data_IF_438758724798
#
_entry.id   IF_438758724798
#
_cell.length_a   1.000
_cell.length_b   1.000
_cell.length_c   1.000
_cell.angle_alpha   90.00
_cell.angle_beta   90.00
_cell.angle_gamma   90.00
#
_symmetry.space_group_name_H-M   'P 1'
#
loop_
_entity.id
_entity.type
_entity.pdbx_description
1 polymer ?
#
# COMPACT_ATOMS: atom_id res chain seq x y z
N UNK A 1 -32.14 34.60 -0.39
CA UNK A 1 -31.06 34.06 -0.71
C UNK A 1 -31.36 32.54 -1.58
N UNK A 2 -30.95 32.85 -2.97
CA UNK A 2 -31.28 31.35 -4.05
C UNK A 2 -29.91 30.53 -3.38
N UNK A 3 -29.98 29.33 -3.31
CA UNK A 3 -29.24 28.09 -3.59
C UNK A 3 -28.69 27.65 -4.55
N UNK A 4 -28.02 28.44 -5.06
CA UNK A 4 -27.34 27.51 -6.96
C UNK A 4 -27.95 26.30 -7.23
N UNK A 5 -27.96 25.37 -7.82
CA UNK A 5 -28.17 23.95 -7.91
C UNK A 5 -27.36 23.49 -9.10
N UNK A 6 -26.00 24.45 -9.62
CA UNK A 6 -25.16 23.90 -10.27
C UNK A 6 -24.25 22.65 -9.57
N UNK A 7 -23.69 23.15 -7.55
CA UNK A 7 -22.73 22.79 -7.57
C UNK A 7 -22.33 20.79 -7.45
N UNK A 8 -23.86 20.25 -7.43
CA UNK A 8 -24.26 18.68 -7.25
C UNK A 8 -24.02 17.64 -8.09
N UNK A 9 -24.22 18.69 -9.63
CA UNK A 9 -24.20 17.86 -10.92
C UNK A 9 -22.58 17.75 -11.52
N UNK A 10 -21.47 18.62 -10.68
CA UNK A 10 -19.93 18.48 -11.40
C UNK A 10 -19.48 17.21 -10.76
N UNK A 11 -20.36 16.80 -9.46
CA UNK A 11 -19.40 16.03 -8.66
C UNK A 11 -19.68 14.54 -9.17
N UNK A 12 -21.11 14.68 -9.37
CA UNK A 12 -20.72 13.07 -9.90
C UNK A 12 -20.33 12.21 -11.31
N UNK A 13 -19.95 13.17 -12.27
CA UNK A 13 -19.22 12.74 -13.49
C UNK A 13 -17.88 13.01 -13.19
N UNK A 14 -16.85 12.57 -12.27
CA UNK A 14 -15.49 12.78 -11.92
C UNK A 14 -15.55 11.51 -10.58
N UNK A 15 -16.39 10.64 -10.71
CA UNK A 15 -15.80 9.59 -9.77
C UNK A 15 -15.91 7.78 -10.40
N UNK A 16 -16.02 8.25 -11.92
CA UNK A 16 -15.98 7.23 -12.50
C UNK A 16 -14.53 6.83 -12.70
N UNK A 17 -13.97 5.79 -12.54
CA UNK A 17 -12.99 4.80 -12.40
C UNK A 17 -11.88 5.10 -11.20
N UNK A 18 -12.30 6.38 -9.88
CA UNK A 18 -11.84 6.48 -8.93
C UNK A 18 -11.93 5.53 -7.96
N UNK A 19 -10.85 5.19 -7.33
CA UNK A 19 -10.77 3.85 -5.94
C UNK A 19 -10.65 4.69 -4.80
N UNK A 20 -9.80 5.58 -4.38
CA UNK A 20 -10.04 6.36 -3.28
C UNK A 20 -9.42 7.60 -3.77
N UNK A 21 -10.43 8.44 -3.10
CA UNK A 21 -10.50 9.79 -3.33
C UNK A 21 -9.98 10.66 -2.22
N UNK A 22 -9.24 11.66 -2.11
CA UNK A 22 -9.00 12.17 -0.58
C UNK A 22 -8.82 14.33 -1.07
N UNK A 23 -9.75 14.60 -0.43
CA UNK A 23 -9.42 15.78 -0.93
C UNK A 23 -9.73 16.71 0.03
N UNK A 24 -8.69 17.56 0.31
CA UNK A 24 -8.52 19.12 1.28
C UNK A 24 -8.22 18.22 2.78
N UNK A 25 -7.93 16.89 3.34
CA UNK A 25 -7.68 16.16 4.28
C UNK A 25 -6.97 16.63 5.17
N UNK A 26 -7.07 16.68 6.43
CA UNK A 26 -6.55 17.75 7.30
C UNK A 26 -6.80 16.98 8.64
N UNK A 27 -5.70 16.01 9.46
CA UNK A 27 -5.45 15.24 10.76
C UNK A 27 -5.21 16.10 11.87
N UNK A 28 -5.86 16.35 12.89
CA UNK A 28 -5.30 16.87 13.99
C UNK A 28 -5.40 16.44 15.15
N UNK A 29 -4.45 15.81 15.90
CA UNK A 29 -4.71 14.97 16.91
C UNK A 29 -5.03 15.63 18.09
N UNK A 30 -5.59 14.95 19.19
CA UNK A 30 -6.18 15.66 20.58
C UNK A 30 -4.95 16.29 21.44
N UNK A 31 -4.02 16.03 21.01
CA UNK A 31 -2.61 17.15 21.33
C UNK A 31 -2.24 18.28 20.64
N UNK A 32 -3.02 18.23 20.15
CA UNK A 32 -2.75 19.52 18.75
C UNK A 32 -1.99 19.53 17.57
N UNK A 33 -0.90 18.12 17.85
CA UNK A 33 -0.16 18.37 16.88
C UNK A 33 -1.29 17.49 15.14
N UNK A 34 -1.03 18.30 14.56
CA UNK A 34 -1.54 18.17 12.71
C UNK A 34 -0.22 17.14 12.19
N UNK A 35 -0.87 15.88 11.98
CA UNK A 35 -0.15 14.69 11.15
C UNK A 35 -0.22 14.85 9.78
N UNK A 36 -1.40 15.46 9.00
CA UNK A 36 -1.52 15.48 7.66
C UNK A 36 -2.42 16.69 7.63
N UNK A 37 -2.07 17.15 6.68
CA UNK A 37 -2.42 19.05 6.43
C UNK A 37 -2.73 19.21 4.73
N UNK A 38 -4.15 19.17 4.38
CA UNK A 38 -4.45 19.89 3.23
C UNK A 38 -4.22 18.76 2.41
N UNK A 39 -4.02 17.56 1.89
CA UNK A 39 -3.70 16.47 1.86
C UNK A 39 -4.74 16.13 0.58
N UNK A 40 -4.53 16.48 -0.75
CA UNK A 40 -5.40 15.97 -1.53
C UNK A 40 -5.11 14.72 -3.02
N UNK A 41 -5.31 13.94 -3.03
CA UNK A 41 -4.87 12.94 -4.59
C UNK A 41 -5.99 12.46 -4.75
N UNK A 42 -6.02 11.57 -6.05
CA UNK A 42 -6.85 10.47 -6.37
C UNK A 42 -6.26 9.69 -6.99
N UNK A 43 -6.56 8.16 -6.46
CA UNK A 43 -6.46 7.07 -6.85
C UNK A 43 -7.55 6.13 -7.71
N UNK A 44 -7.06 5.87 -9.05
CA UNK A 44 -7.65 4.72 -10.00
C UNK A 44 -8.03 3.39 -9.59
N UNK A 45 -9.39 3.07 -9.95
CA UNK A 45 -9.58 1.83 -10.05
C UNK A 45 -8.14 0.89 -11.18
N UNK A 46 -7.79 -0.81 -10.42
CA UNK A 46 -7.10 -1.34 -10.87
C UNK A 46 -5.74 -0.78 -11.15
N UNK A 47 -5.14 -0.21 -9.84
CA UNK A 47 -3.93 0.42 -9.63
C UNK A 47 -3.31 0.14 -8.42
N UNK A 48 -1.85 0.07 -8.68
CA UNK A 48 -0.90 -0.23 -7.34
C UNK A 48 -0.74 1.16 -7.31
N UNK A 49 -0.85 1.88 -6.22
CA UNK A 49 -0.32 2.89 -5.53
C UNK A 49 0.89 2.88 -4.37
N UNK A 50 2.13 3.51 -4.85
CA UNK A 50 3.15 3.29 -3.59
C UNK A 50 2.63 4.49 -2.68
N UNK A 51 2.88 4.68 -1.66
CA UNK A 51 2.73 5.61 -0.79
C UNK A 51 4.17 6.09 0.16
N UNK A 52 5.01 7.00 -0.41
CA UNK A 52 6.29 6.69 0.29
C UNK A 52 6.30 8.00 0.97
N UNK A 53 7.57 7.99 1.91
CA UNK A 53 8.02 9.17 2.81
C UNK A 53 8.75 8.66 4.04
N UNK A 54 9.33 9.64 4.60
CA UNK A 54 9.99 9.26 5.98
C UNK A 54 8.91 9.07 7.14
N UNK A 55 9.48 8.79 8.57
CA UNK A 55 8.93 8.09 9.45
C UNK A 55 8.34 9.68 10.21
N UNK A 56 7.23 9.34 10.24
CA UNK A 56 6.15 10.50 10.66
C UNK A 56 5.83 11.19 9.94
N UNK A 57 5.99 11.16 8.39
CA UNK A 57 5.83 11.98 7.45
C UNK A 57 3.88 11.76 7.43
N UNK A 58 3.28 10.72 7.92
CA UNK A 58 1.71 11.05 8.23
C UNK A 58 0.93 9.82 7.50
N UNK A 59 1.99 8.52 6.77
CA UNK A 59 1.46 7.57 6.22
C UNK A 59 0.07 6.47 7.10
N UNK A 60 0.79 6.01 8.20
CA UNK A 60 -0.17 5.54 8.96
C UNK A 60 -1.58 6.37 9.51
N UNK A 61 -1.22 7.86 9.32
CA UNK A 61 -2.36 8.82 9.58
C UNK A 61 -3.59 8.27 8.90
N UNK A 62 -3.14 8.61 7.38
CA UNK A 62 -3.61 8.57 5.76
C UNK A 62 -4.45 7.32 6.08
N UNK A 63 -3.26 5.55 6.53
CA UNK A 63 -4.31 4.47 6.35
C UNK A 63 -5.56 4.99 7.45
N UNK A 64 -4.91 5.31 8.93
CA UNK A 64 -6.16 5.34 9.97
C UNK A 64 -7.46 6.11 9.21
N UNK A 65 -7.28 7.12 8.72
CA UNK A 65 -8.17 8.20 8.29
C UNK A 65 -9.04 7.12 7.62
N UNK A 66 -8.47 6.72 6.34
CA UNK A 66 -9.36 5.61 5.08
C UNK A 66 -9.85 4.49 5.73
N UNK A 67 -9.25 3.84 6.80
CA UNK A 67 -10.02 2.95 8.00
C UNK A 67 -10.95 3.30 8.75
N UNK A 68 -11.15 4.67 9.12
CA UNK A 68 -11.82 5.50 9.99
C UNK A 68 -11.65 5.60 11.30
N UNK A 69 -10.50 5.32 11.51
CA UNK A 69 -10.50 5.19 12.85
C UNK A 69 -9.71 6.70 13.23
N UNK A 70 -9.30 7.21 12.91
CA UNK A 70 -8.78 8.90 12.81
C UNK A 70 -9.89 9.92 12.11
N UNK A 71 -10.92 10.69 12.55
CA UNK A 71 -11.41 11.83 12.17
C UNK A 71 -10.65 12.64 11.38
N UNK A 72 -10.84 13.43 10.12
CA UNK A 72 -10.83 14.48 9.86
C UNK A 72 -10.97 15.72 10.07
N UNK A 73 -10.10 16.82 10.52
CA UNK A 73 -10.47 17.84 11.35
C UNK A 73 -10.94 18.47 10.17
N UNK A 74 -10.44 18.36 8.33
CA UNK A 74 -11.13 19.19 7.31
C UNK A 74 -11.14 18.16 5.82
N UNK A 75 -11.45 18.75 5.47
CA UNK A 75 -11.66 17.65 4.28
C UNK A 75 -12.49 16.85 4.06
N UNK A 76 -12.08 15.88 2.64
CA UNK A 76 -13.71 14.63 2.59
C UNK A 76 -12.13 13.55 2.14
N UNK A 77 -12.61 12.16 2.49
CA UNK A 77 -11.77 10.87 1.59
C UNK A 77 -13.21 9.80 1.39
N UNK A 78 -13.33 9.65 0.15
CA UNK A 78 -14.15 8.79 -0.61
C UNK A 78 -13.47 7.38 -1.29
N UNK A 79 -14.22 6.43 -0.62
CA UNK A 79 -13.92 4.94 -1.45
C UNK A 79 -14.42 4.68 -2.40
N UNK A 80 -14.45 4.26 -3.60
CA UNK A 80 -15.29 3.82 -4.61
C UNK A 80 -16.37 5.03 -4.87
N UNK A 81 -16.84 6.16 -4.78
CA UNK A 81 -17.12 7.47 -5.03
C UNK A 81 -18.07 7.31 -3.21
N UNK A 82 -17.89 6.28 -2.29
CA UNK A 82 -19.22 6.80 -1.01
C UNK A 82 -17.95 7.28 0.16
N UNK A 83 -18.64 7.44 1.07
CA UNK A 83 -17.92 8.12 2.20
C UNK A 83 -17.57 6.78 3.00
N UNK A 84 -15.80 7.07 3.70
CA UNK A 84 -15.45 6.02 4.02
C UNK A 84 -16.20 4.92 4.83
N UNK A 85 -17.25 5.66 5.77
CA UNK A 85 -18.64 4.73 7.02
C UNK A 85 -19.23 3.77 6.06
N UNK A 86 -19.65 3.94 4.66
CA UNK A 86 -20.22 3.42 4.05
C UNK A 86 -19.36 2.45 3.36
N UNK A 87 -17.96 2.58 2.89
CA UNK A 87 -17.30 1.35 2.05
C UNK A 87 -17.10 0.74 3.29
N UNK A 88 -16.95 1.16 4.20
CA UNK A 88 -16.34 0.31 5.86
C UNK A 88 -17.34 -1.10 5.79
N UNK A 89 -19.03 -0.19 6.25
CA UNK A 89 -19.88 -1.09 6.53
C UNK A 89 -19.83 -2.13 5.10
N UNK A 90 -19.75 -1.94 4.11
CA UNK A 90 -19.68 -2.40 2.57
C UNK A 90 -18.59 -3.71 2.71
N UNK A 91 -17.82 -3.93 3.82
CA UNK A 91 -16.99 -4.62 3.49
C UNK A 91 -15.29 -4.07 2.33
N UNK A 92 -15.87 -3.38 1.68
CA UNK A 92 -14.66 -2.89 0.51
C UNK A 92 -13.41 -2.85 0.84
N UNK A 93 -13.50 -2.37 2.40
CA UNK A 93 -11.52 -2.01 2.52
C UNK A 93 -10.95 -2.79 3.07
N UNK A 94 -10.10 -3.45 2.67
CA UNK A 94 -9.63 -4.39 3.73
C UNK A 94 -7.96 -3.71 3.80
N UNK A 95 -7.42 -4.36 5.37
CA UNK A 95 -6.13 -3.24 5.64
C UNK A 95 -5.36 -4.77 6.34
N UNK A 96 -3.77 -4.54 5.80
CA UNK A 96 -2.68 -5.39 6.12
C UNK A 96 -1.84 -4.75 6.90
N UNK A 97 -2.21 -4.49 7.91
CA UNK A 97 -1.20 -4.20 9.09
C UNK A 97 0.46 -4.32 8.86
N UNK A 98 0.92 -3.39 9.36
CA UNK A 98 2.25 -3.40 9.78
C UNK A 98 2.66 -4.72 10.76
N UNK A 99 3.49 -5.40 10.45
CA UNK A 99 4.10 -7.13 11.81
C UNK A 99 3.97 -6.30 13.13
N UNK A 100 4.69 -5.17 13.21
CA UNK A 100 4.56 -4.74 15.06
C UNK A 100 3.72 -4.46 15.54
N UNK A 101 2.30 -4.58 14.96
CA UNK A 101 1.47 -4.19 15.39
C UNK A 101 0.55 -5.46 15.75
N UNK A 102 1.23 -6.75 15.74
CA UNK A 102 -0.05 -7.32 15.61
C UNK A 102 0.63 -8.19 17.04
N UNK A 103 0.18 -9.09 17.98
CA UNK A 103 0.32 -10.09 19.44
C UNK A 103 0.53 -11.40 18.79
N UNK A 104 1.81 -12.00 18.32
CA UNK A 104 1.73 -13.02 17.27
C UNK A 104 2.27 -14.10 18.61
N UNK A 105 2.15 -13.98 19.53
CA UNK A 105 1.84 -14.72 20.58
C UNK A 105 0.49 -15.33 21.17
N UNK A 106 -0.43 -14.67 20.40
CA UNK A 106 -1.80 -14.91 20.64
C UNK A 106 -2.01 -16.66 20.01
N UNK A 107 -2.36 -17.54 20.72
CA UNK A 107 -2.72 -19.12 20.13
C UNK A 107 -4.15 -19.37 19.22
N UNK A 108 -3.60 -18.77 18.01
CA UNK A 108 -4.99 -18.89 16.96
C UNK A 108 -4.45 -19.46 15.67
N UNK A 109 -5.11 -20.05 15.10
CA UNK A 109 -4.97 -21.09 13.64
C UNK A 109 -4.56 -19.93 12.76
N UNK A 110 -4.09 -20.39 11.81
CA UNK A 110 -3.70 -19.82 10.54
C UNK A 110 -4.97 -19.49 9.61
N UNK A 111 -5.82 -20.49 9.77
CA UNK A 111 -7.20 -20.17 8.85
C UNK A 111 -8.23 -20.23 9.90
N UNK A 112 -8.33 -19.50 10.79
CA UNK A 112 -8.87 -18.89 11.85
C UNK A 112 -8.23 -17.28 11.75
N UNK A 113 -7.69 -16.88 11.70
CA UNK A 113 -7.05 -15.57 11.32
C UNK A 113 -7.64 -15.04 9.79
N UNK A 114 -7.31 -15.77 8.93
CA UNK A 114 -8.19 -16.01 7.52
C UNK A 114 -9.16 -15.89 7.32
N UNK A 115 -10.43 -16.31 8.26
CA UNK A 115 -11.85 -16.50 8.81
C UNK A 115 -12.04 -15.10 9.51
N UNK A 116 -11.00 -14.53 9.83
CA UNK A 116 -11.30 -12.92 10.77
C UNK A 116 -11.97 -12.43 9.38
N UNK A 117 -11.13 -12.20 8.84
CA UNK A 117 -11.41 -11.59 7.21
C UNK A 117 -12.96 -11.82 6.58
N UNK A 118 -13.75 -12.89 7.04
CA UNK A 118 -15.01 -13.32 6.77
C UNK A 118 -15.95 -12.62 7.51
N UNK A 119 -15.69 -12.02 8.68
CA UNK A 119 -16.47 -11.30 9.89
C UNK A 119 -17.79 -10.50 9.44
N UNK A 120 -17.57 -9.59 8.32
CA UNK A 120 -18.47 -8.78 7.53
C UNK A 120 -19.12 -9.16 6.82
N UNK A 121 -19.15 -10.60 6.49
CA UNK A 121 -19.61 -11.69 5.56
C UNK A 121 -20.82 -12.06 6.59
N UNK A 122 -20.49 -12.65 7.50
CA UNK A 122 -21.39 -13.15 8.75
C UNK A 122 -22.49 -12.80 9.55
N UNK A 123 -24.01 -12.95 9.48
CA UNK A 123 -24.56 -12.25 10.06
C UNK A 123 -24.13 -12.06 11.92
N UNK A 124 -24.78 -11.71 12.57
CA UNK A 124 -25.12 -11.12 13.90
C UNK A 124 -24.33 -12.35 14.66
N UNK A 125 -24.62 -13.64 14.17
CA UNK A 125 -23.50 -14.50 15.43
C UNK A 125 -22.50 -14.71 14.77
N UNK A 126 -22.08 -14.60 13.85
CA UNK A 126 -20.72 -14.46 12.71
C UNK A 126 -20.29 -15.97 13.76
N UNK A 127 -21.24 -17.13 12.77
CA UNK A 127 -21.17 -18.39 12.77
C UNK A 127 -20.80 -18.74 11.20
N UNK A 128 -19.69 -19.27 11.22
CA UNK A 128 -19.09 -19.80 9.47
C UNK A 128 -20.31 -20.04 8.95
N UNK A 129 -20.05 -20.28 7.57
CA UNK A 129 -20.79 -21.01 6.19
C UNK A 129 -19.92 -21.68 5.92
N UNK A 130 -20.38 -22.72 5.10
CA UNK A 130 -19.49 -23.15 3.94
C UNK A 130 -19.25 -22.23 2.85
N UNK A 131 -19.40 -21.25 2.22
CA UNK A 131 -19.15 -20.18 1.33
C UNK A 131 -18.24 -19.74 2.06
N UNK A 132 -18.11 -19.70 3.54
CA UNK A 132 -16.64 -19.03 4.36
C UNK A 132 -15.77 -19.63 4.53
N UNK A 133 -15.45 -21.08 4.78
CA UNK A 133 -14.65 -21.42 4.64
C UNK A 133 -13.99 -21.69 3.14
N UNK A 134 -14.64 -21.99 2.09
CA UNK A 134 -14.29 -22.23 0.89
C UNK A 134 -13.86 -20.66 0.18
N UNK A 135 -13.94 -19.56 1.01
CA UNK A 135 -13.11 -18.20 1.16
C UNK A 135 -12.11 -18.42 1.42
N UNK A 136 -11.86 -18.88 2.81
CA UNK A 136 -10.75 -19.35 3.32
C UNK A 136 -9.68 -19.90 2.69
N UNK A 137 -10.18 -21.00 2.24
CA UNK A 137 -9.15 -22.19 1.50
C UNK A 137 -8.69 -21.19 0.40
N UNK A 138 -9.76 -20.88 -0.79
CA UNK A 138 -9.36 -20.35 -1.74
C UNK A 138 -7.90 -19.07 -1.40
N UNK A 139 -8.51 -18.46 -0.20
CA UNK A 139 -7.38 -17.11 0.05
C UNK A 139 -5.86 -17.62 0.18
N UNK A 140 -5.98 -19.19 1.11
CA UNK A 140 -4.65 -19.85 1.23
C UNK A 140 -4.02 -20.05 0.24
N UNK A 141 -4.64 -20.92 -0.68
CA UNK A 141 -4.07 -21.51 -1.62
C UNK A 141 -3.21 -20.46 -2.64
N UNK A 142 -4.15 -18.99 -2.55
CA UNK A 142 -3.77 -17.88 -3.35
C UNK A 142 -2.08 -17.15 -3.04
N UNK A 143 -2.32 -17.28 -1.64
CA UNK A 143 -0.62 -17.38 -1.31
C UNK A 143 0.67 -18.23 -0.79
N UNK A 144 -0.21 -19.23 -1.06
CA UNK A 144 0.57 -20.69 -0.84
C UNK A 144 1.04 -20.98 0.57
N UNK A 145 -0.15 -21.07 1.09
CA UNK A 145 -0.60 -20.79 2.64
C UNK A 145 -1.32 -22.36 3.00
N UNK A 146 -1.69 -22.80 2.01
CA UNK A 146 -2.61 -24.08 2.30
C UNK A 146 -2.19 -25.10 3.08
N UNK A 147 -0.82 -25.51 3.26
CA UNK A 147 -0.55 -26.63 4.40
C UNK A 147 -0.15 -26.09 5.91
N UNK A 148 -0.33 -24.71 5.68
CA UNK A 148 0.21 -24.42 7.30
C UNK A 148 -1.04 -23.85 8.00
N UNK A 149 -2.38 -24.33 7.61
CA UNK A 149 -3.94 -24.04 7.63
C UNK A 149 -3.89 -24.14 9.07
N UNK A 150 -3.55 -25.20 9.84
CA UNK A 150 -3.91 -26.06 10.81
C UNK A 150 -3.04 -25.21 12.11
N UNK A 151 -1.63 -24.58 11.22
CA UNK A 151 -0.60 -24.12 12.49
C UNK A 151 -0.87 -23.04 13.28
N UNK A 152 -0.20 -22.84 14.22
CA UNK A 152 -0.74 -21.60 15.22
C UNK A 152 0.05 -20.48 14.17
N UNK A 153 -0.10 -19.35 14.51
CA UNK A 153 0.41 -17.99 13.65
C UNK A 153 1.54 -17.86 14.11
N UNK A 154 2.16 -18.02 15.25
CA UNK A 154 3.47 -17.96 16.27
C UNK A 154 4.31 -18.66 15.77
N UNK A 155 4.60 -20.17 14.97
CA UNK A 155 5.15 -20.96 14.60
C UNK A 155 5.49 -20.59 13.22
N UNK A 156 4.76 -19.30 12.68
CA UNK A 156 5.40 -19.28 11.28
C UNK A 156 6.68 -18.38 11.30
N UNK A 157 7.13 -18.39 9.93
CA UNK A 157 8.60 -17.14 9.57
C UNK A 157 7.41 -16.03 9.40
N UNK A 158 8.31 -14.67 9.18
CA UNK A 158 7.65 -13.40 9.25
C UNK A 158 7.11 -13.12 7.47
N UNK A 159 7.82 -13.62 6.58
CA UNK A 159 7.21 -14.03 5.41
C UNK A 159 5.91 -14.74 5.19
N UNK A 160 5.77 -15.86 5.99
CA UNK A 160 4.63 -16.91 6.11
C UNK A 160 3.51 -15.64 6.79
N UNK A 161 4.18 -15.25 7.82
CA UNK A 161 2.79 -13.99 8.52
C UNK A 161 1.95 -13.06 8.13
N UNK A 162 2.75 -12.44 6.90
CA UNK A 162 2.81 -11.43 6.40
C UNK A 162 1.39 -12.33 4.85
N UNK A 163 2.37 -13.55 4.46
CA UNK A 163 1.43 -13.91 3.36
C UNK A 163 0.20 -14.39 4.22
N UNK A 164 -0.17 -14.88 5.00
CA UNK A 164 -1.49 -15.28 5.62
C UNK A 164 -2.44 -13.91 6.42
N UNK A 165 -1.71 -12.87 6.77
CA UNK A 165 -2.40 -11.44 6.65
C UNK A 165 -2.98 -11.08 5.59
N UNK A 166 -2.34 -11.16 4.30
CA UNK A 166 -2.52 -10.82 3.15
C UNK A 166 -3.94 -11.70 2.46
N UNK A 167 -3.77 -13.04 2.79
CA UNK A 167 -4.52 -13.76 2.69
C UNK A 167 -6.04 -13.68 3.34
N UNK A 168 -6.19 -12.47 4.69
CA UNK A 168 -7.68 -12.75 5.80
C UNK A 168 -7.52 -11.04 4.89
N UNK A 169 -7.06 -10.13 3.85
CA UNK A 169 -7.36 -9.34 3.06
C UNK A 169 -8.31 -9.43 2.05
N UNK A 170 -7.78 -11.01 1.62
CA UNK A 170 -8.61 -11.47 0.40
C UNK A 170 -9.35 -12.40 0.68
N UNK A 171 -9.32 -13.28 1.61
CA UNK A 171 -10.54 -13.59 1.80
C UNK A 171 -11.99 -12.42 2.12
N UNK A 172 -11.81 -11.13 2.21
CA UNK A 172 -12.18 -10.41 3.28
C UNK A 172 -13.59 -9.94 1.55
N UNK A 173 -12.43 -9.73 0.64
CA UNK A 173 -13.11 -9.82 -0.80
C UNK A 173 -12.94 -8.58 -1.07
N UNK A 174 -12.48 -7.42 -0.13
CA UNK A 174 -11.94 -5.89 -0.32
C UNK A 174 -11.67 -5.26 -1.95
N UNK A 175 -12.73 -4.42 -2.23
CA UNK A 175 -12.02 -3.92 -3.76
C UNK A 175 -10.51 -2.83 -3.37
N UNK A 176 -10.80 -2.14 -2.45
CA UNK A 176 -9.49 -1.42 -2.07
C UNK A 176 -8.83 -2.38 -0.91
N UNK A 177 -7.58 -2.32 -1.19
CA UNK A 177 -6.71 -3.37 -0.17
C UNK A 177 -5.45 -2.25 0.28
N UNK A 178 -5.15 -1.74 1.75
CA UNK A 178 -4.29 -1.17 2.40
C UNK A 178 -3.36 -1.82 2.37
N UNK A 179 -1.80 -2.02 2.12
CA UNK A 179 -0.77 -2.30 2.58
C UNK A 179 0.05 -1.73 3.81
N UNK A 180 0.49 -1.98 4.75
CA UNK A 180 1.46 -0.88 5.68
C UNK A 180 2.51 -1.81 5.58
N UNK A 181 3.48 -1.33 4.89
CA UNK A 181 5.06 -1.93 4.57
C UNK A 181 4.60 -3.32 4.52
N UNK A 182 4.29 -3.80 3.24
CA UNK A 182 4.11 -4.88 3.17
C UNK A 182 5.22 -6.04 2.60
N UNK A 183 6.39 -5.19 2.12
CA UNK A 183 7.73 -5.73 2.07
C UNK A 183 8.90 -6.04 3.69
N UNK A 184 9.03 -5.23 4.84
CA UNK A 184 9.43 -5.29 5.87
C UNK A 184 10.11 -6.96 6.18
N UNK A 185 10.91 -7.22 6.30
CA UNK A 185 11.34 -8.09 6.99
C UNK A 185 10.96 -9.64 6.53
N UNK A 186 10.96 -9.92 5.11
CA UNK A 186 10.75 -10.40 4.08
C UNK A 186 11.76 -10.92 3.21
N UNK A 187 12.30 -12.45 2.45
CA UNK A 187 13.25 -12.28 1.89
C UNK A 187 12.70 -12.45 0.48
N UNK A 188 13.54 -11.77 -0.31
CA UNK A 188 13.59 -11.85 -2.26
C UNK A 188 12.43 -12.41 -2.84
N UNK A 189 12.46 -13.84 -2.51
CA UNK A 189 11.53 -14.62 -3.01
C UNK A 189 10.23 -14.34 -2.56
N UNK A 190 9.76 -13.94 -1.43
CA UNK A 190 8.68 -14.13 -0.53
C UNK A 190 8.19 -12.40 -1.51
N UNK A 191 8.99 -11.65 -1.34
CA UNK A 191 8.58 -10.14 -1.91
C UNK A 191 8.38 -10.52 -3.37
N UNK A 192 8.97 -11.04 -4.27
CA UNK A 192 8.43 -11.27 -4.80
C UNK A 192 7.27 -12.04 -5.86
N UNK A 193 7.31 -13.11 -4.59
CA UNK A 193 5.66 -13.49 -4.60
C UNK A 193 4.25 -12.89 -4.20
N UNK A 194 4.78 -11.51 -3.50
CA UNK A 194 3.98 -10.85 -2.68
C UNK A 194 3.51 -9.63 -4.45
N UNK A 195 4.10 -8.99 -5.02
CA UNK A 195 4.46 -8.44 -6.04
C UNK A 195 3.64 -9.01 -7.38
N UNK A 196 4.20 -10.18 -7.03
CA UNK A 196 3.05 -11.14 -8.36
C UNK A 196 2.01 -10.81 -8.21
N UNK A 197 1.41 -11.38 -6.77
CA UNK A 197 -0.31 -11.52 -6.12
C UNK A 197 -1.00 -9.88 -6.08
N UNK A 198 -0.23 -8.86 -5.80
CA UNK A 198 -0.77 -7.49 -6.01
C UNK A 198 -1.03 -7.18 -7.58
N UNK A 199 0.28 -7.50 -8.57
CA UNK A 199 -0.15 -7.31 -9.88
C UNK A 199 -1.79 -8.09 -10.34
N UNK A 200 -1.83 -9.33 -10.42
CA UNK A 200 -2.81 -10.23 -10.54
C UNK A 200 -3.88 -9.49 -9.78
N UNK A 201 -4.08 -8.61 -8.43
CA UNK A 201 -5.28 -8.51 -7.91
C UNK A 201 -5.44 -7.19 -8.77
N UNK A 202 -4.49 -6.40 -8.81
CA UNK A 202 -4.65 -5.35 -9.84
C UNK A 202 -5.49 -5.61 -11.24
N UNK A 203 -4.95 -6.56 -11.98
CA UNK A 203 -5.72 -6.85 -13.26
C UNK A 203 -7.07 -7.34 -12.87
N UNK A 204 -7.21 -8.01 -11.94
CA UNK A 204 -8.81 -8.21 -11.27
C UNK A 204 -9.07 -6.59 -11.08
N UNK A 205 -8.98 -5.40 -11.46
CA UNK A 205 -9.48 -4.26 -11.49
C UNK A 205 -9.65 -3.72 -9.29
N UNK A 206 -8.86 -4.33 -8.75
CA UNK A 206 -8.67 -3.55 -7.06
C UNK A 206 -7.63 -2.25 -6.99
N UNK A 207 -8.03 -1.92 -6.40
CA UNK A 207 -7.26 -0.10 -5.67
C UNK A 207 -6.21 -1.18 -4.58
N UNK A 208 -5.16 -0.72 -4.58
CA UNK A 208 -3.77 -0.99 -3.65
C UNK A 208 -3.22 0.08 -3.45
N UNK A 209 -3.24 0.62 -1.84
CA UNK A 209 -2.18 1.92 -1.11
C UNK A 209 -0.78 0.71 -0.92
N UNK A 210 -0.16 1.09 -0.45
CA UNK A 210 0.86 0.35 -0.71
C UNK A 210 2.12 1.67 0.09
N UNK A 211 1.72 1.27 1.57
CA UNK A 211 3.21 1.84 1.93
C UNK A 211 4.37 1.33 1.98
N UNK A 212 5.65 1.99 1.47
CA UNK A 212 6.76 1.41 1.44
C UNK A 212 8.04 2.50 1.41
N UNK A 213 8.67 2.07 2.09
CA UNK A 213 10.05 3.01 2.46
C UNK A 213 11.17 2.18 1.56
N UNK A 214 11.28 1.03 0.82
CA UNK A 214 11.98 0.63 0.04
C UNK A 214 11.79 1.44 -1.19
N UNK A 215 12.66 2.18 -2.10
CA UNK A 215 12.55 3.55 -2.88
C UNK A 215 12.54 2.10 -3.90
N UNK A 216 13.63 0.94 -4.09
CA UNK A 216 14.51 0.35 -5.19
C UNK A 216 13.05 -0.97 -5.52
N UNK A 217 12.19 -1.11 -4.64
CA UNK A 217 11.10 -1.84 -5.55
C UNK A 217 9.86 -1.20 -6.27
N UNK A 218 9.42 0.06 -5.49
CA UNK A 218 8.49 1.38 -6.15
C UNK A 218 8.10 0.91 -8.13
N UNK A 219 9.60 1.62 -8.18
CA UNK A 219 9.51 1.72 -9.76
C UNK A 219 9.02 0.04 -10.56
N UNK A 220 9.10 -0.73 -9.80
CA UNK A 220 9.31 -2.28 -10.28
C UNK A 220 8.07 -2.89 -10.53
N UNK A 221 7.17 -2.39 -9.60
CA UNK A 221 5.64 -2.82 -9.61
C UNK A 221 4.51 -1.82 -9.35
N UNK A 222 4.85 -0.77 -8.88
CA UNK A 222 3.73 0.56 -8.44
C UNK A 222 3.46 1.22 -9.65
N UNK A 223 2.34 1.38 -10.41
CA UNK A 223 1.93 2.11 -11.24
C UNK A 223 1.57 3.70 -11.13
N UNK A 224 1.51 4.27 -9.71
CA UNK A 224 1.65 5.19 -8.94
C UNK A 224 2.29 5.70 -7.99
N UNK A 225 2.75 6.83 -7.35
CA UNK A 225 3.54 7.05 -6.18
C UNK A 225 3.11 8.33 -5.68
N UNK A 226 2.51 8.48 -4.34
CA UNK A 226 1.97 9.30 -3.84
C UNK A 226 3.56 9.57 -2.69
N UNK A 227 4.35 10.84 -3.14
CA UNK A 227 5.40 11.26 -2.01
C UNK A 227 4.82 12.52 -1.03
N UNK A 228 4.23 11.86 0.23
CA UNK A 228 4.06 12.63 1.89
C UNK A 228 5.46 13.17 3.02
N UNK A 229 4.85 13.94 2.95
CA UNK A 229 5.65 14.62 4.29
C UNK A 229 4.88 15.82 4.77
N UNK A 230 4.20 15.05 5.59
CA UNK A 230 2.89 16.30 6.29
C UNK A 230 1.53 16.65 6.02
N UNK A 231 1.92 16.53 4.67
CA UNK A 231 1.17 17.10 3.27
C UNK A 231 2.13 16.26 2.12
N UNK A 232 0.98 16.25 0.98
CA UNK A 232 1.10 15.48 -0.59
C UNK A 232 2.16 16.52 -1.27
N UNK A 233 3.31 15.96 -1.50
CA UNK A 233 4.45 16.78 -1.87
C UNK A 233 4.25 16.54 -3.67
N UNK A 234 4.28 15.58 -4.02
CA UNK A 234 3.90 15.10 -5.54
C UNK A 234 3.08 14.04 -5.51
N UNK A 235 2.08 13.50 -6.64
CA UNK A 235 1.21 12.61 -6.26
C UNK A 235 1.42 12.37 -8.73
N UNK A 236 0.86 10.78 -8.83
CA UNK A 236 0.94 10.67 -10.16
C UNK A 236 1.69 9.31 -10.32
N UNK A 237 1.62 9.02 -12.14
CA UNK A 237 2.28 7.77 -12.53
C UNK A 237 3.73 8.00 -11.53
N UNK A 238 4.23 7.05 -11.56
CA UNK A 238 5.64 6.34 -10.58
C UNK A 238 6.73 6.95 -11.80
N UNK A 239 6.80 6.69 -13.04
CA UNK A 239 7.97 7.41 -13.78
C UNK A 239 7.98 9.02 -13.70
N UNK A 240 6.77 9.46 -13.35
CA UNK A 240 6.90 11.25 -13.55
C UNK A 240 7.04 11.50 -11.77
N UNK A 241 6.41 11.01 -11.13
CA UNK A 241 6.42 11.39 -9.61
C UNK A 241 7.98 11.01 -8.90
N UNK A 242 8.36 10.18 -9.25
CA UNK A 242 9.48 9.56 -8.94
C UNK A 242 10.81 10.28 -9.19
N UNK A 243 11.45 11.32 -8.83
CA UNK A 243 12.37 11.91 -9.89
C UNK A 243 13.26 12.05 -8.24
N UNK A 244 14.37 12.67 -8.51
CA UNK A 244 15.52 12.92 -7.91
C UNK A 244 14.95 14.33 -6.65
N UNK A 245 14.25 15.41 -7.67
CA UNK A 245 13.83 16.62 -7.09
C UNK A 245 12.69 15.98 -5.99
N UNK A 246 11.84 15.21 -6.32
CA UNK A 246 10.86 14.83 -5.35
C UNK A 246 10.95 13.89 -3.73
N UNK A 247 12.05 13.13 -4.65
CA UNK A 247 12.50 12.50 -3.39
C UNK A 247 13.31 13.13 -2.42
N UNK A 248 14.25 13.80 -2.87
CA UNK A 248 15.22 14.84 -1.87
C UNK A 248 14.01 15.71 -1.22
N UNK A 249 13.04 16.51 -1.67
CA UNK A 249 12.18 16.59 -0.84
C UNK A 249 11.40 16.36 0.08
N UNK A 250 10.88 14.81 -0.73
CA UNK A 250 10.33 13.85 0.71
C UNK A 250 11.27 13.45 2.15
N UNK A 251 12.15 13.22 1.77
CA UNK A 251 13.24 12.58 2.76
C UNK A 251 14.46 13.40 2.92
N UNK A 252 14.37 14.69 2.44
CA UNK A 252 15.49 15.32 2.90
C UNK A 252 17.03 15.42 2.74
N UNK A 253 17.76 15.55 3.82
CA UNK A 253 19.44 14.91 4.36
C UNK A 253 19.51 13.60 4.23
N UNK A 254 18.11 12.80 4.48
CA UNK A 254 18.25 11.35 4.98
C UNK A 254 19.00 10.54 3.72
N UNK A 255 18.33 10.84 2.13
CA UNK A 255 19.04 10.30 1.23
C UNK A 255 20.52 10.12 1.00
N UNK A 256 21.13 8.96 0.90
CA UNK A 256 22.29 8.92 0.78
C UNK A 256 22.77 8.63 -0.95
N UNK A 257 23.44 9.60 -1.32
CA UNK A 257 23.52 9.42 -3.06
C UNK A 257 24.61 9.13 -3.52
N UNK A 258 24.80 8.49 -4.37
CA UNK A 258 26.10 7.44 -4.92
C UNK A 258 26.29 7.88 -6.93
N UNK A 259 26.89 8.10 -6.99
CA UNK A 259 27.29 7.89 -8.60
C UNK A 259 27.79 6.70 -8.89
N UNK A 260 27.36 6.58 -9.95
CA UNK A 260 27.59 5.70 -11.32
C UNK A 260 28.28 5.54 -12.41
N UNK A 261 29.64 5.52 -12.45
CA UNK A 261 29.79 6.13 -13.71
C UNK A 261 29.85 4.97 -14.64
N UNK A 262 29.88 4.98 -16.03
CA UNK A 262 29.83 4.47 -17.07
C UNK A 262 31.63 4.05 -16.92
N UNK A 263 31.53 2.39 -17.33
CA UNK A 263 33.02 2.00 -16.53
C UNK A 263 34.21 2.27 -17.60
N UNK A 264 33.15 2.40 -19.21
CA UNK A 264 34.06 2.93 -20.48
C UNK A 264 34.71 4.25 -20.34
N UNK A 265 33.78 5.06 -20.23
CA UNK A 265 33.59 6.54 -20.63
C UNK A 265 33.95 7.38 -19.22
N UNK A 266 33.72 6.46 -17.90
CA UNK A 266 34.22 7.62 -16.37
C UNK A 266 32.96 8.71 -16.29
N UNK A 267 31.88 8.52 -17.21
CA UNK A 267 31.02 10.10 -17.32
C UNK A 267 30.22 9.58 -16.30
N UNK A 268 29.64 10.04 -15.53
CA UNK A 268 28.14 9.26 -14.56
C UNK A 268 27.02 9.54 -15.35
N UNK A 269 26.44 8.19 -15.38
CA UNK A 269 25.11 7.49 -15.99
C UNK A 269 24.24 7.51 -15.14
N UNK A 270 24.38 7.22 -13.89
CA UNK A 270 23.10 6.98 -13.24
C UNK A 270 23.47 7.73 -11.06
N UNK A 271 22.34 7.96 -10.83
CA UNK A 271 22.42 8.69 -9.80
C UNK A 271 21.79 7.25 -8.97
N UNK A 272 22.32 6.75 -7.91
CA UNK A 272 21.69 5.61 -7.05
C UNK A 272 21.23 6.58 -5.13
N UNK A 273 20.05 5.97 -5.22
CA UNK A 273 19.46 6.68 -3.58
C UNK A 273 19.48 5.55 -2.74
N UNK A 274 19.88 5.97 -1.57
CA UNK A 274 19.69 4.67 -0.65
C UNK A 274 18.89 5.25 0.65
N UNK A 275 18.24 4.95 1.07
CA UNK A 275 17.76 5.04 2.26
C UNK A 275 18.37 4.14 3.33
N UNK A 276 18.64 3.94 4.61
CA UNK A 276 19.83 3.63 5.43
C UNK A 276 19.54 2.12 5.22
N UNK A 277 18.38 1.57 5.10
CA UNK A 277 18.52 0.01 5.11
C UNK A 277 18.10 -0.97 3.62
N UNK A 278 18.36 0.18 2.94
CA UNK A 278 17.52 -1.00 1.80
C UNK A 278 18.28 -0.66 0.34
N UNK A 279 17.51 -1.33 -0.54
CA UNK A 279 17.98 -1.66 -1.70
C UNK A 279 18.34 -0.35 -2.74
N UNK A 280 19.31 -0.38 -3.48
CA UNK A 280 19.50 1.09 -4.32
C UNK A 280 18.71 1.62 -4.96
N UNK A 281 18.00 2.58 -4.99
CA UNK A 281 17.06 3.35 -6.28
C UNK A 281 18.23 3.53 -7.27
N UNK A 282 18.24 3.41 -8.60
CA UNK A 282 19.03 3.77 -9.69
C UNK A 282 18.40 4.72 -10.45
N UNK A 283 18.75 5.89 -10.65
CA UNK A 283 18.13 7.17 -11.49
C UNK A 283 18.66 6.96 -12.83
N UNK A 284 18.25 6.99 -13.80
CA UNK A 284 19.10 7.14 -14.97
C UNK A 284 18.43 8.48 -15.61
N UNK A 285 19.16 9.89 -15.78
CA UNK A 285 18.82 10.93 -16.52
C UNK A 285 17.84 11.77 -15.64
N UNK A 286 17.80 11.49 -14.13
CA UNK A 286 17.03 12.16 -13.39
C UNK A 286 15.82 11.63 -12.85
N UNK A 287 15.14 10.26 -13.64
CA UNK A 287 14.23 9.85 -13.83
C UNK A 287 14.51 8.40 -13.23
N UNK A 288 13.40 7.49 -12.28
CA UNK A 288 13.41 6.33 -12.36
C UNK A 288 12.95 5.60 -13.61
N UNK A 289 13.51 4.42 -13.81
CA UNK A 289 13.69 3.58 -14.64
C UNK A 289 13.01 2.23 -14.30
N UNK A 290 12.29 1.68 -14.74
CA UNK A 290 11.61 0.06 -14.60
C UNK A 290 13.21 -0.73 -14.77
N UNK A 291 13.46 -1.55 -14.03
CA UNK A 291 14.29 -2.82 -14.14
C UNK A 291 14.07 -3.29 -15.36
N UNK A 292 14.96 -3.41 -16.11
CA UNK A 292 15.04 -5.00 -17.11
C UNK A 292 15.75 -5.94 -16.52
N UNK A 293 15.11 -6.85 -16.69
CA UNK A 293 15.71 -8.31 -15.90
C UNK A 293 16.63 -9.02 -17.01
N UNK A 294 17.55 -8.02 -17.15
CA UNK A 294 18.71 -8.90 -18.14
C UNK A 294 19.29 -9.97 -17.74
N UNK A 295 19.02 -11.17 -17.32
CA UNK A 295 19.93 -12.20 -16.72
C UNK A 295 21.28 -12.13 -17.69
N UNK A 296 22.21 -11.56 -16.95
CA UNK A 296 23.53 -12.49 -17.78
C UNK A 296 24.51 -12.71 -16.33
N UNK A 297 24.47 -14.32 -16.17
CA UNK A 297 25.34 -14.26 -14.74
C UNK A 297 27.33 -13.79 -14.88
N UNK A 298 27.31 -13.11 -14.14
CA UNK A 298 28.83 -12.41 -13.90
C UNK A 298 29.27 -13.17 -12.54
N UNK A 299 29.83 -14.20 -12.62
CA UNK A 299 30.60 -14.46 -11.67
C UNK A 299 31.31 -13.83 -11.10
N UNK A 300 31.22 -14.15 -9.65
CA UNK A 300 32.93 -13.19 -9.06
C UNK A 300 33.44 -14.65 -8.43
N UNK A 301 34.62 -14.15 -8.81
CA UNK A 301 35.67 -15.15 -8.40
C UNK A 301 36.29 -14.44 -6.81
#
# INVERSE_FOLDING_TARGET
MSVQPGRQKQAASGFEGTGILVDGATVTYRNGHTALREASFAIPTGTITALVGVNGSGKSTLFKSIMGFVRLARGDIRVLGMPVKDALRKNLVAYVPQAEEVDWNFPVLVEDVVMMGRYGHMGMMRIPKAADHQAVAAALARVNMSEFRKRQIGELSGGQKKRVFLARALAQDGKVILLDEPFTGVDVKTEEQIIKLLRELRDEGRVMLVSTHNLGSVPEFCDRTILIKGTVLAYGPTFETFTQDNLEKAFGGVLRHFVLNDAQSGRPTSIGLISDDERPLVLRGGKATAGASDGEGGGWE
#
